data_IF_539473023194
#
_entry.id   IF_539473023194
#
_cell.length_a   1.000
_cell.length_b   1.000
_cell.length_c   1.000
_cell.angle_alpha   90.00
_cell.angle_beta   90.00
_cell.angle_gamma   90.00
#
_symmetry.space_group_name_H-M   'P 1'
#
loop_
_entity.id
_entity.type
_entity.pdbx_description
1 polymer ?
#
# COMPACT_ATOMS: atom_id res chain seq x y z
N UNK A 1 46.77 -47.34 -20.18
CA UNK A 1 46.95 -46.72 -18.52
C UNK A 1 46.58 -45.23 -18.18
N UNK A 2 45.35 -44.62 -17.92
CA UNK A 2 44.40 -45.27 -17.62
C UNK A 2 43.07 -43.81 -17.92
N UNK A 3 41.82 -43.97 -17.93
CA UNK A 3 41.06 -42.96 -17.93
C UNK A 3 40.85 -42.70 -16.55
N UNK A 4 40.75 -41.76 -16.12
CA UNK A 4 39.58 -41.47 -14.68
C UNK A 4 38.13 -40.86 -15.35
N UNK A 5 37.30 -41.42 -14.01
CA UNK A 5 36.13 -41.30 -14.81
C UNK A 5 35.51 -40.11 -13.94
N UNK A 6 34.15 -39.76 -14.71
CA UNK A 6 33.03 -38.62 -14.65
C UNK A 6 32.97 -38.89 -13.26
N UNK A 7 33.39 -38.35 -12.53
CA UNK A 7 32.43 -38.28 -10.76
C UNK A 7 31.63 -37.30 -10.58
N UNK A 8 30.23 -37.95 -10.38
CA UNK A 8 29.38 -37.30 -10.05
C UNK A 8 29.22 -35.64 -9.45
N UNK A 9 29.05 -34.62 -9.40
CA UNK A 9 28.72 -34.04 -8.61
C UNK A 9 27.70 -33.43 -8.13
N UNK A 10 28.41 -33.49 -6.24
CA UNK A 10 26.77 -33.67 -5.13
C UNK A 10 25.68 -32.31 -5.21
N UNK A 11 24.45 -33.14 -5.17
CA UNK A 11 23.69 -32.53 -5.28
C UNK A 11 23.74 -31.39 -4.18
N UNK A 12 24.03 -30.13 -4.49
CA UNK A 12 23.23 -29.06 -3.85
C UNK A 12 22.06 -29.19 -2.80
N UNK A 13 22.13 -29.17 -1.63
CA UNK A 13 20.96 -29.07 -0.55
C UNK A 13 19.91 -28.00 -1.35
N UNK A 14 18.53 -28.57 -1.79
CA UNK A 14 17.68 -28.03 -1.61
C UNK A 14 17.41 -26.53 -1.03
N UNK A 15 17.25 -25.69 -1.68
CA UNK A 15 17.10 -24.20 -1.30
C UNK A 15 16.45 -23.77 -0.49
N UNK A 16 16.40 -23.68 0.92
CA UNK A 16 15.22 -23.49 1.34
C UNK A 16 14.23 -22.36 0.71
N UNK A 17 13.05 -22.39 0.64
CA UNK A 17 12.35 -21.41 -0.34
C UNK A 17 12.50 -20.43 0.40
N UNK A 18 12.70 -19.21 0.10
CA UNK A 18 13.16 -18.02 0.68
C UNK A 18 11.46 -17.63 1.45
N UNK A 19 11.27 -17.11 2.80
CA UNK A 19 9.91 -17.21 3.13
C UNK A 19 9.49 -15.60 2.78
N UNK A 20 8.90 -15.63 1.50
CA UNK A 20 7.82 -14.42 0.93
C UNK A 20 7.05 -14.27 2.17
N UNK A 21 7.33 -13.86 3.38
CA UNK A 21 6.45 -13.10 4.27
C UNK A 21 6.95 -12.17 4.83
N UNK A 22 6.39 -11.08 3.91
CA UNK A 22 6.95 -9.96 4.27
C UNK A 22 5.90 -9.68 5.84
N UNK A 23 6.52 -9.09 6.55
CA UNK A 23 5.81 -8.99 8.00
C UNK A 23 4.60 -8.07 7.47
N UNK A 24 3.42 -9.18 7.57
CA UNK A 24 2.27 -8.58 7.60
C UNK A 24 1.76 -8.54 9.21
N UNK A 25 2.12 -7.42 9.61
CA UNK A 25 2.03 -6.79 10.96
C UNK A 25 2.04 -4.92 10.94
N UNK A 26 0.48 -4.55 11.20
CA UNK A 26 0.27 -2.83 11.57
C UNK A 26 1.65 -2.79 12.20
N UNK A 27 2.31 -1.75 11.74
CA UNK A 27 3.26 -1.04 12.45
C UNK A 27 2.82 0.16 12.20
N UNK A 28 2.48 0.88 14.25
CA UNK A 28 2.86 1.99 14.09
C UNK A 28 4.57 1.88 14.52
N UNK A 29 5.25 3.28 13.66
CA UNK A 29 6.47 3.74 13.87
C UNK A 29 6.32 5.37 14.32
N UNK A 30 6.70 5.11 15.21
CA UNK A 30 7.29 6.46 16.21
C UNK A 30 8.52 7.25 16.12
N UNK A 31 8.84 8.40 15.47
CA UNK A 31 10.18 8.82 15.22
C UNK A 31 10.04 10.38 16.00
N UNK A 32 11.13 10.90 16.37
CA UNK A 32 10.84 12.42 16.81
C UNK A 32 10.10 13.45 15.86
N UNK A 33 10.19 13.50 14.61
CA UNK A 33 9.13 14.26 14.25
C UNK A 33 8.60 13.73 12.92
N UNK A 34 7.88 12.29 13.37
CA UNK A 34 7.55 11.82 11.86
C UNK A 34 6.17 10.60 13.41
N UNK A 35 5.10 10.17 12.72
CA UNK A 35 4.63 9.06 12.67
C UNK A 35 4.25 8.37 11.65
N UNK A 36 4.27 6.97 11.53
CA UNK A 36 3.75 6.08 10.35
C UNK A 36 2.88 5.10 11.13
N UNK A 37 1.72 4.61 10.05
CA UNK A 37 0.78 4.28 10.53
C UNK A 37 0.45 3.29 9.61
N UNK A 38 0.61 1.95 9.06
CA UNK A 38 0.31 0.71 8.21
C UNK A 38 -1.82 0.26 8.34
N UNK A 39 -2.39 0.62 7.81
CA UNK A 39 -3.39 0.12 8.16
C UNK A 39 -4.21 -0.91 6.99
N UNK A 40 -4.42 -2.34 7.10
CA UNK A 40 -4.78 -2.98 6.19
C UNK A 40 -6.43 -2.46 5.68
N UNK A 41 -7.05 -2.20 4.64
CA UNK A 41 -8.19 -2.56 4.47
C UNK A 41 -9.06 -3.83 3.66
N UNK A 42 -10.29 -4.29 4.05
CA UNK A 42 -11.25 -5.46 2.95
C UNK A 42 -11.96 -4.64 2.48
N UNK A 43 -12.24 -4.43 0.83
CA UNK A 43 -13.17 -4.19 0.13
C UNK A 43 -13.99 -4.88 -0.18
N UNK A 44 -14.91 -4.56 -0.95
CA UNK A 44 -15.87 -5.24 -1.83
C UNK A 44 -15.28 -5.74 -2.53
N UNK A 45 -15.81 -6.95 -2.77
CA UNK A 45 -15.08 -8.12 -3.82
C UNK A 45 -13.82 -8.70 -2.78
N UNK A 46 -13.54 -8.68 -1.70
CA UNK A 46 -12.50 -9.27 -1.15
C UNK A 46 -11.10 -8.29 -1.12
N UNK A 47 -11.13 -7.52 -2.16
CA UNK A 47 -10.35 -7.03 -2.10
C UNK A 47 -9.05 -6.41 -0.88
N UNK A 48 -8.17 -6.94 -0.39
CA UNK A 48 -7.33 -6.44 0.50
C UNK A 48 -6.34 -4.94 -0.10
N UNK A 49 -6.41 -3.49 0.67
CA UNK A 49 -5.20 -3.04 0.25
C UNK A 49 -4.69 -2.27 1.46
N UNK A 50 -3.29 -2.63 1.63
CA UNK A 50 -2.37 -1.87 2.48
C UNK A 50 -2.40 -0.09 2.65
N UNK A 51 -2.52 0.56 3.47
CA UNK A 51 -2.57 2.40 3.63
C UNK A 51 -1.48 2.31 4.40
N UNK A 52 -0.56 3.01 4.16
CA UNK A 52 0.47 3.28 5.29
C UNK A 52 0.62 5.20 5.31
N UNK A 53 -0.18 5.40 6.61
CA UNK A 53 -0.39 7.04 7.05
C UNK A 53 0.93 7.71 7.51
N UNK A 54 1.53 8.58 7.00
CA UNK A 54 2.78 8.95 7.60
C UNK A 54 2.18 10.57 7.89
N UNK A 55 2.50 11.02 8.95
CA UNK A 55 2.21 12.32 9.88
C UNK A 55 3.49 12.73 10.22
N UNK A 56 3.72 14.17 9.76
CA UNK A 56 4.70 15.06 9.88
C UNK A 56 4.15 16.30 11.04
N UNK A 57 5.12 17.57 11.17
CA UNK A 57 4.97 18.49 11.74
C UNK A 57 4.09 19.56 10.78
N UNK A 58 3.17 20.50 11.14
CA UNK A 58 2.91 21.47 10.71
C UNK A 58 2.07 21.00 9.83
N UNK A 59 1.11 20.21 9.97
CA UNK A 59 -0.24 19.29 9.67
C UNK A 59 -0.02 18.38 8.36
N UNK A 60 1.20 18.26 8.20
CA UNK A 60 1.95 17.51 6.73
C UNK A 60 1.54 16.10 7.29
N UNK A 61 0.53 15.63 6.68
CA UNK A 61 0.16 14.29 6.47
C UNK A 61 -0.18 13.34 4.74
N UNK A 62 0.83 11.89 4.90
CA UNK A 62 0.49 11.74 3.39
C UNK A 62 -0.25 9.76 3.61
N UNK A 63 -0.53 8.97 2.83
CA UNK A 63 -0.86 8.35 2.51
C UNK A 63 0.08 7.71 1.29
N UNK A 64 0.85 6.41 1.41
CA UNK A 64 1.26 5.63 0.57
C UNK A 64 0.07 4.05 0.70
N UNK A 65 -0.35 4.10 -1.19
CA UNK A 65 -1.00 2.79 -1.10
C UNK A 65 -0.13 2.08 -2.42
N UNK A 66 -0.37 0.75 -2.90
CA UNK A 66 -0.03 0.15 -4.13
C UNK A 66 -1.59 -0.50 -4.45
N UNK A 67 -1.81 0.09 -5.98
CA UNK A 67 -2.53 -0.74 -6.63
C UNK A 67 -2.56 -0.52 -7.96
N UNK A 68 -2.93 -1.67 -8.89
CA UNK A 68 -2.53 -1.77 -9.76
C UNK A 68 -1.50 -1.86 -10.90
N UNK A 69 -0.38 -2.59 -9.62
CA UNK A 69 1.06 -2.35 -9.79
C UNK A 69 2.00 -1.08 -9.49
N UNK A 70 0.70 0.13 -8.95
CA UNK A 70 1.52 1.19 -8.93
C UNK A 70 2.16 1.43 -7.74
N UNK A 71 2.62 2.03 -6.88
CA UNK A 71 2.71 2.32 -5.39
C UNK A 71 2.16 4.24 -5.72
N UNK A 72 1.56 4.83 -5.07
CA UNK A 72 1.17 6.22 -5.12
C UNK A 72 1.16 6.54 -3.71
N UNK A 73 1.93 8.04 -3.32
CA UNK A 73 2.07 8.68 -2.18
C UNK A 73 0.95 9.78 -2.84
N UNK A 74 0.32 10.10 -1.71
CA UNK A 74 -0.92 10.76 -2.51
C UNK A 74 -0.94 12.02 -0.72
N UNK A 75 -1.12 13.19 -0.79
CA UNK A 75 -1.21 14.05 0.47
C UNK A 75 -2.34 14.39 0.65
N UNK A 76 -2.63 14.84 1.83
CA UNK A 76 -4.34 15.02 2.33
C UNK A 76 -4.37 16.26 1.90
N UNK A 77 -5.74 16.75 1.63
CA UNK A 77 -6.34 17.98 1.25
C UNK A 77 -7.39 17.95 1.97
N UNK A 78 -7.54 19.01 2.83
CA UNK A 78 -8.78 20.03 3.97
C UNK A 78 -9.84 18.99 3.08
N UNK A 79 -10.44 19.30 4.09
CA UNK A 79 -12.05 18.28 3.59
C UNK A 79 -13.07 18.90 4.73
N UNK A 80 -14.37 19.14 4.81
CA UNK A 80 -15.25 19.49 6.16
C UNK A 80 -15.63 18.36 6.82
N UNK A 81 -15.15 16.79 6.23
CA UNK A 81 -15.25 16.03 7.20
C UNK A 81 -14.72 14.60 6.52
N UNK A 82 -14.12 13.38 7.29
CA UNK A 82 -13.11 12.51 7.56
C UNK A 82 -11.86 13.53 6.48
N UNK A 83 -10.64 12.27 5.76
CA UNK A 83 -9.65 12.76 5.22
C UNK A 83 -9.45 12.59 3.88
N UNK A 84 -9.17 13.35 3.12
CA UNK A 84 -9.05 12.98 1.82
C UNK A 84 -7.63 13.50 1.23
N UNK A 85 -7.30 12.08 0.56
CA UNK A 85 -5.63 12.36 0.06
C UNK A 85 -5.78 12.21 -1.64
N UNK A 86 -4.87 12.85 -2.14
CA UNK A 86 -4.49 12.53 -3.24
C UNK A 86 -3.43 12.88 -4.28
N UNK A 87 -3.19 11.95 -4.99
CA UNK A 87 -1.99 11.77 -5.02
C UNK A 87 -1.13 12.70 -5.55
N UNK A 88 0.14 12.70 -5.59
CA UNK A 88 1.03 14.14 -5.96
C UNK A 88 1.33 13.82 -7.84
N UNK A 89 1.44 12.49 -7.96
CA UNK A 89 1.24 12.85 -9.57
C UNK A 89 -0.16 12.44 -10.38
N UNK A 90 -0.14 13.83 -11.17
CA UNK A 90 -1.49 14.10 -11.30
C UNK A 90 -1.98 13.36 -12.69
N UNK A 91 -0.76 13.25 -13.19
CA UNK A 91 -1.46 11.97 -14.45
C UNK A 91 -1.78 10.72 -14.30
N UNK A 92 -1.90 10.08 -12.65
CA UNK A 92 -1.88 8.96 -12.23
C UNK A 92 -2.27 9.30 -10.88
N UNK A 93 -3.62 10.16 -10.63
CA UNK A 93 -4.33 11.09 -9.63
C UNK A 93 -5.21 10.17 -8.80
N UNK A 94 -4.67 9.26 -8.24
CA UNK A 94 -5.60 7.74 -7.16
C UNK A 94 -6.00 8.96 -6.14
N UNK A 95 -7.05 9.07 -5.66
CA UNK A 95 -7.81 9.45 -4.70
C UNK A 95 -8.23 8.13 -3.45
N UNK A 96 -7.68 8.80 -2.43
CA UNK A 96 -8.38 8.34 -0.89
C UNK A 96 -8.86 8.51 -0.36
N UNK A 97 -10.03 8.21 0.02
CA UNK A 97 -10.95 9.50 1.16
C UNK A 97 -11.47 7.98 2.32
N UNK A 98 -11.54 8.44 3.32
CA UNK A 98 -11.38 7.39 4.81
C UNK A 98 -12.83 8.93 5.49
N UNK A 99 -13.58 7.69 6.06
CA UNK A 99 -14.56 8.50 7.05
C UNK A 99 -14.47 7.32 8.18
N UNK A 100 -14.03 7.73 9.65
CA UNK A 100 -13.56 6.30 10.58
C UNK A 100 -13.20 5.01 10.10
N UNK A 101 -13.75 4.21 10.09
CA UNK A 101 -13.15 2.84 9.49
C UNK A 101 -12.96 2.52 8.12
N UNK A 102 -13.52 3.20 7.29
CA UNK A 102 -14.58 3.18 6.36
C UNK A 102 -13.27 3.92 5.44
N UNK A 103 -13.25 2.78 4.04
CA UNK A 103 -12.70 3.93 3.05
C UNK A 103 -12.86 3.76 1.51
N UNK A 104 -12.85 4.36 0.29
CA UNK A 104 -13.21 5.00 -0.56
C UNK A 104 -11.72 5.37 -1.54
N UNK A 105 -11.18 3.92 -2.58
CA UNK A 105 -10.64 4.39 -3.54
C UNK A 105 -10.95 4.63 -4.78
N UNK A 106 -10.58 5.64 -5.37
CA UNK A 106 -11.22 6.44 -6.92
C UNK A 106 -9.78 6.70 -7.69
N UNK A 107 -9.77 7.15 -8.82
CA UNK A 107 -9.30 7.93 -9.84
C UNK A 107 -10.05 9.08 -10.38
N UNK A 108 -9.22 9.82 -10.50
CA UNK A 108 -9.61 11.09 -11.94
C UNK A 108 -8.84 11.18 -12.35
N UNK A 109 -9.01 11.20 -14.08
CA UNK A 109 -7.84 11.61 -14.90
C UNK A 109 -7.29 13.22 -14.76
N UNK A 110 -6.19 13.76 -14.93
CA UNK A 110 -5.47 14.48 -15.21
C UNK A 110 -6.77 15.32 -16.96
N UNK A 111 -8.27 15.38 -16.67
CA UNK A 111 -8.81 16.40 -17.83
C UNK A 111 -9.94 16.95 -16.59
N UNK A 112 -9.92 18.37 -17.47
CA UNK A 112 -10.90 19.25 -16.00
C UNK A 112 -12.46 18.60 -16.67
N UNK A 113 -12.60 18.03 -16.95
CA UNK A 113 -14.36 17.15 -17.96
C UNK A 113 -14.20 15.91 -17.00
N UNK A 114 -12.80 15.41 -16.39
CA UNK A 114 -12.98 14.13 -16.18
C UNK A 114 -14.17 13.74 -14.57
N UNK A 115 -14.71 12.52 -14.82
CA UNK A 115 -15.63 12.60 -13.22
C UNK A 115 -14.64 11.54 -12.37
N UNK A 116 -14.68 11.51 -11.42
CA UNK A 116 -14.23 10.37 -10.12
C UNK A 116 -14.44 9.00 -10.97
N UNK A 117 -13.69 8.14 -10.77
CA UNK A 117 -14.19 6.56 -10.89
C UNK A 117 -14.13 5.99 -10.28
N UNK A 118 -14.46 5.48 -9.59
CA UNK A 118 -14.69 4.59 -8.01
C UNK A 118 -13.39 2.90 -8.53
N UNK A 119 -12.79 2.56 -7.95
CA UNK A 119 -11.99 1.72 -8.34
C UNK A 119 -11.57 0.66 -7.34
N UNK A 120 -12.52 0.87 -5.88
CA UNK A 120 -12.16 -0.10 -4.35
C UNK A 120 -13.66 0.66 -3.86
N UNK A 121 -15.08 -0.03 -3.61
CA UNK A 121 -15.62 0.34 -3.05
C UNK A 121 -15.67 -0.47 -1.18
N UNK A 122 -16.31 0.26 -0.31
CA UNK A 122 -17.15 0.03 1.02
C UNK A 122 -15.62 -0.78 1.81
N UNK A 123 -14.39 -0.03 1.78
CA UNK A 123 -13.32 -0.61 2.65
C UNK A 123 -13.78 -0.29 3.87
N UNK A 124 -13.24 -1.68 4.47
CA UNK A 124 -13.19 -1.56 6.16
C UNK A 124 -11.72 -1.44 6.58
N UNK A 125 -11.53 -0.84 7.83
CA UNK A 125 -10.19 -1.45 8.63
C UNK A 125 -10.71 -2.63 8.95
N UNK A 126 -9.78 -3.61 9.23
CA UNK A 126 -9.31 -4.61 9.50
C UNK A 126 -8.85 -4.12 11.12
N UNK A 127 -9.26 -5.13 12.03
CA UNK A 127 -8.71 -5.00 12.98
C UNK A 127 -7.02 -5.66 13.25
N UNK A 128 -6.64 -4.65 13.81
CA UNK A 128 -5.03 -4.61 14.60
C UNK A 128 -5.50 -6.12 15.20
N UNK A 129 -4.20 -7.37 15.29
CA UNK A 129 -4.56 -8.27 15.64
C UNK A 129 -3.66 -7.68 17.45
#
# INVERSE_FOLDING_TARGET
MGKVPLDAAPALPAEKKADTGAPSGTALVVGPDFSSQTVRFRCTGGTELDVVYLNLPDNLAFAALHHDGRTALLQNRPTASGARYVALDEQHSLRWHTKGSEGLLAFMAADHTAKEKVLLSDCRALPTP
#
